data_IF_946897473376
#
_entry.id   IF_946897473376
#
_cell.length_a   1.000
_cell.length_b   1.000
_cell.length_c   1.000
_cell.angle_alpha   90.00
_cell.angle_beta   90.00
_cell.angle_gamma   90.00
#
_symmetry.space_group_name_H-M   'P 1'
#
loop_
_entity.id
_entity.type
_entity.pdbx_description
1 polymer ?
#
# COMPACT_ATOMS: atom_id res chain seq x y z
N UNK A 1 4.27 51.32 -5.97
CA UNK A 1 3.73 50.95 -4.52
C UNK A 1 3.48 49.35 -4.67
N UNK A 2 4.50 49.10 -3.56
CA UNK A 2 4.37 47.74 -3.39
C UNK A 2 3.65 47.21 -1.99
N UNK A 3 2.15 46.30 -2.46
CA UNK A 3 1.22 45.86 -1.71
C UNK A 3 2.16 45.30 -0.77
N UNK A 4 2.53 46.03 0.83
CA UNK A 4 2.98 45.20 1.40
C UNK A 4 1.42 43.97 2.19
N UNK A 5 1.45 43.34 1.27
CA UNK A 5 0.64 41.94 1.41
C UNK A 5 1.29 41.53 2.94
N UNK A 6 1.04 41.87 4.22
CA UNK A 6 1.26 41.43 5.21
C UNK A 6 0.99 39.51 5.53
N UNK A 7 2.20 38.92 5.71
CA UNK A 7 2.47 37.34 5.44
C UNK A 7 1.64 37.31 6.86
N UNK A 8 0.41 36.35 6.55
CA UNK A 8 -0.37 35.88 7.79
C UNK A 8 0.38 35.07 8.64
N UNK A 9 -0.17 34.87 9.72
CA UNK A 9 0.54 34.12 11.09
C UNK A 9 -0.73 33.14 10.72
N UNK A 10 -0.10 31.74 11.22
CA UNK A 10 -0.90 30.50 11.52
C UNK A 10 -0.35 29.79 12.37
N UNK A 11 -1.24 29.02 13.09
CA UNK A 11 -0.56 28.06 14.27
C UNK A 11 -0.32 26.97 13.76
N UNK A 12 0.31 25.74 14.29
CA UNK A 12 0.34 23.84 13.96
C UNK A 12 -0.92 24.04 14.18
N UNK A 13 -2.02 23.99 14.78
CA UNK A 13 -3.87 23.54 14.73
C UNK A 13 -4.69 23.57 13.85
N UNK A 14 -4.03 24.99 13.12
CA UNK A 14 -4.89 25.40 11.71
C UNK A 14 -4.26 24.61 10.84
N UNK A 15 -3.01 24.46 10.34
CA UNK A 15 -2.25 24.00 9.28
C UNK A 15 -3.04 21.75 9.57
N UNK A 16 -3.21 21.32 10.73
CA UNK A 16 -3.57 20.29 10.48
C UNK A 16 -5.08 20.33 10.74
N UNK A 17 -5.86 21.41 10.90
CA UNK A 17 -7.44 21.71 10.40
C UNK A 17 -7.49 21.70 8.77
N UNK A 18 -6.75 22.54 8.56
CA UNK A 18 -6.67 22.42 7.01
C UNK A 18 -6.90 21.62 6.02
N UNK A 19 -5.81 20.59 6.28
CA UNK A 19 -5.80 18.80 5.61
C UNK A 19 -6.78 18.13 6.03
N UNK A 20 -7.91 18.39 6.73
CA UNK A 20 -9.14 17.64 6.55
C UNK A 20 -9.39 16.99 5.38
N UNK A 21 -9.66 17.68 3.65
CA UNK A 21 -9.96 16.69 2.54
C UNK A 21 -8.61 17.16 1.62
N UNK A 22 -7.45 17.91 1.99
CA UNK A 22 -6.94 18.33 0.84
C UNK A 22 -5.48 17.87 1.59
N UNK A 23 -4.72 17.27 1.22
CA UNK A 23 -2.68 16.74 1.43
C UNK A 23 -2.56 18.55 1.08
N UNK A 24 -1.79 18.69 2.16
CA UNK A 24 -0.88 20.06 2.68
C UNK A 24 0.73 19.57 2.49
N UNK A 25 0.76 20.16 1.78
CA UNK A 25 2.57 19.97 1.50
C UNK A 25 3.37 21.45 2.52
N UNK A 26 3.95 21.25 3.29
CA UNK A 26 5.06 22.33 3.85
C UNK A 26 6.32 22.44 3.81
N UNK A 27 6.38 23.28 2.62
CA UNK A 27 7.92 23.83 2.51
C UNK A 27 8.55 24.51 2.96
N UNK A 28 9.81 24.26 3.55
CA UNK A 28 10.28 25.62 4.93
C UNK A 28 10.89 26.23 3.45
N UNK A 29 11.38 27.79 4.36
CA UNK A 29 12.48 28.88 3.17
C UNK A 29 13.92 27.62 3.39
N UNK A 30 14.53 27.06 2.74
CA UNK A 30 15.45 26.13 2.54
C UNK A 30 16.97 26.86 1.65
N UNK A 31 17.94 26.34 2.22
CA UNK A 31 19.27 26.88 1.29
C UNK A 31 19.46 26.24 0.50
N UNK A 32 18.74 24.81 -0.03
CA UNK A 32 19.06 23.92 -0.91
C UNK A 32 18.95 24.71 -2.45
N UNK A 33 19.69 24.13 -3.30
CA UNK A 33 19.81 24.89 -4.55
C UNK A 33 18.47 24.49 -5.36
N UNK A 34 17.65 23.47 -5.24
CA UNK A 34 16.36 22.90 -5.81
C UNK A 34 14.91 23.89 -4.98
N UNK A 35 15.64 24.92 -3.95
CA UNK A 35 14.48 25.58 -3.55
C UNK A 35 13.51 26.68 -4.27
N UNK A 36 13.91 27.13 -5.00
CA UNK A 36 13.53 27.72 -6.24
C UNK A 36 12.48 27.14 -7.15
N UNK A 37 13.02 25.77 -7.44
CA UNK A 37 12.46 24.65 -8.47
C UNK A 37 11.20 24.28 -7.19
N UNK A 38 11.07 23.76 -5.90
CA UNK A 38 9.91 23.52 -5.50
C UNK A 38 8.81 24.97 -5.28
N UNK A 39 9.33 26.21 -4.83
CA UNK A 39 8.39 26.73 -5.00
C UNK A 39 7.95 27.30 -6.41
N UNK A 40 8.68 27.41 -7.15
CA UNK A 40 8.03 27.15 -8.66
C UNK A 40 6.93 26.15 -9.19
N UNK A 41 7.16 24.60 -8.82
CA UNK A 41 6.01 24.05 -8.47
C UNK A 41 4.74 23.97 -7.39
N UNK A 42 4.87 24.62 -6.42
CA UNK A 42 4.01 24.95 -5.83
C UNK A 42 3.39 26.53 -6.00
N UNK A 43 3.86 27.41 -6.69
CA UNK A 43 2.70 28.29 -7.82
C UNK A 43 2.16 27.60 -8.98
N UNK A 44 2.20 26.49 -9.13
CA UNK A 44 0.98 25.92 -9.83
C UNK A 44 -0.29 25.36 -9.56
N UNK A 45 -0.13 25.29 -8.06
CA UNK A 45 -1.43 24.94 -7.39
C UNK A 45 -1.79 26.00 -6.72
N UNK A 46 -2.61 25.95 -5.34
CA UNK A 46 -2.84 26.26 -4.79
C UNK A 46 -2.19 26.83 -3.16
N UNK A 47 -1.40 28.11 -3.29
CA UNK A 47 -0.18 27.72 -2.41
C UNK A 47 0.08 29.73 -2.08
N UNK A 48 0.37 29.77 -0.77
CA UNK A 48 0.77 30.97 -0.06
C UNK A 48 1.79 30.76 0.79
N UNK A 49 2.47 32.01 0.94
CA UNK A 49 3.69 31.99 2.19
C UNK A 49 3.03 32.43 3.48
N UNK A 50 3.30 31.98 4.97
CA UNK A 50 2.86 31.74 6.23
C UNK A 50 3.30 31.56 7.06
N UNK A 51 3.43 32.31 8.43
CA UNK A 51 4.44 32.03 9.97
C UNK A 51 4.04 31.05 10.08
N UNK A 52 4.87 30.03 10.38
CA UNK A 52 3.77 28.45 11.14
C UNK A 52 5.11 29.22 12.91
N UNK A 53 4.62 29.22 13.65
CA UNK A 53 5.60 29.36 15.03
C UNK A 53 6.90 30.23 14.31
N UNK A 54 6.80 31.17 14.17
CA UNK A 54 7.95 32.19 13.91
C UNK A 54 8.86 31.71 12.41
N UNK A 55 8.45 30.46 11.93
CA UNK A 55 9.10 29.78 11.21
C UNK A 55 8.45 30.20 9.65
N UNK A 56 9.25 30.87 8.51
CA UNK A 56 8.39 30.88 6.95
C UNK A 56 8.47 29.84 6.53
N UNK A 57 6.88 29.27 6.06
CA UNK A 57 6.42 28.27 5.38
C UNK A 57 5.99 28.65 4.07
N UNK A 58 6.45 28.06 2.89
CA UNK A 58 5.25 28.11 1.90
C UNK A 58 4.45 26.81 1.88
N UNK A 59 3.30 27.10 2.28
CA UNK A 59 1.97 26.03 2.24
C UNK A 59 1.29 25.39 0.67
N UNK A 60 1.58 24.55 0.28
CA UNK A 60 1.02 24.27 -0.64
C UNK A 60 -0.28 23.22 -0.62
N UNK A 61 -1.43 23.11 -1.00
CA UNK A 61 -2.76 22.46 -0.91
C UNK A 61 -2.91 21.91 -2.39
N UNK A 62 -2.67 20.57 -2.19
CA UNK A 62 -3.44 19.37 -2.94
C UNK A 62 -4.25 18.92 -2.79
N UNK A 63 -5.24 19.23 -3.50
CA UNK A 63 -6.75 18.31 -4.15
C UNK A 63 -6.54 16.90 -4.25
N UNK A 64 -6.93 15.35 -3.86
CA UNK A 64 -6.67 14.41 -4.72
C UNK A 64 -8.00 13.90 -5.35
N UNK A 65 -9.62 14.03 -4.62
CA UNK A 65 -10.37 13.49 -5.10
C UNK A 65 -11.10 14.02 -6.20
N UNK A 66 -10.81 14.99 -6.98
CA UNK A 66 -11.37 15.53 -7.89
C UNK A 66 -10.60 15.21 -8.95
N UNK A 67 -11.48 15.39 -10.41
CA UNK A 67 -10.71 14.86 -11.74
C UNK A 67 -9.48 15.85 -12.06
N UNK A 68 -9.63 16.69 -11.31
CA UNK A 68 -8.35 18.13 -11.90
C UNK A 68 -7.21 17.73 -10.78
N UNK A 69 -7.51 16.50 -10.08
CA UNK A 69 -6.60 16.70 -8.77
C UNK A 69 -5.11 15.60 -10.05
N UNK A 70 -4.86 15.08 -11.39
CA UNK A 70 -3.92 13.88 -11.17
C UNK A 70 -2.69 15.13 -11.49
N UNK A 71 -2.89 16.14 -12.05
CA UNK A 71 -2.45 17.22 -12.15
C UNK A 71 -1.46 17.78 -10.86
N UNK A 72 -2.21 17.79 -10.06
CA UNK A 72 -1.79 18.22 -8.39
C UNK A 72 -1.44 17.16 -7.98
N UNK A 73 -1.53 15.55 -8.27
CA UNK A 73 -0.63 14.75 -7.44
C UNK A 73 0.30 14.52 -7.98
N UNK A 74 0.53 15.11 -9.42
CA UNK A 74 1.89 14.73 -10.04
C UNK A 74 2.73 16.55 -9.40
N UNK A 75 2.58 17.12 -9.15
CA UNK A 75 2.91 18.58 -8.57
C UNK A 75 3.25 18.12 -7.65
N UNK A 76 2.44 17.99 -6.65
CA UNK A 76 3.02 16.80 -4.99
C UNK A 76 4.27 15.66 -5.21
N UNK A 77 4.04 15.16 -6.12
CA UNK A 77 4.93 14.04 -6.37
C UNK A 77 6.71 14.91 -6.81
N UNK A 78 6.38 15.54 -7.67
CA UNK A 78 7.63 16.76 -7.96
C UNK A 78 8.61 17.53 -6.50
N UNK A 79 7.45 18.12 -5.89
CA UNK A 79 8.02 19.03 -4.92
C UNK A 79 8.54 17.78 -4.03
N UNK A 80 7.72 16.92 -3.55
CA UNK A 80 8.03 16.01 -2.25
C UNK A 80 9.82 15.10 -3.01
N UNK A 81 9.48 14.80 -4.38
CA UNK A 81 11.17 14.46 -4.49
C UNK A 81 12.36 15.57 -4.23
N UNK A 82 12.19 16.72 -4.39
CA UNK A 82 12.73 17.35 -4.41
C UNK A 82 13.10 17.98 -2.76
N UNK A 83 12.06 18.05 -2.12
CA UNK A 83 12.24 18.36 -0.96
C UNK A 83 12.26 17.41 0.51
N UNK A 84 11.69 16.22 0.31
CA UNK A 84 11.78 14.89 1.33
C UNK A 84 12.92 15.08 2.16
N UNK A 85 13.91 15.50 1.77
CA UNK A 85 14.91 15.20 2.68
C UNK A 85 15.71 17.06 3.57
N UNK A 86 14.62 17.81 3.05
CA UNK A 86 15.21 19.35 3.66
C UNK A 86 14.18 19.55 5.55
N UNK A 87 15.22 19.89 5.79
CA UNK A 87 14.96 20.13 7.36
C UNK A 87 13.62 20.78 7.83
N UNK A 88 12.69 20.55 8.34
CA UNK A 88 11.19 21.29 8.45
C UNK A 88 9.91 20.70 7.08
N UNK A 89 10.38 20.14 6.44
CA UNK A 89 9.15 20.05 5.37
C UNK A 89 8.65 18.75 5.98
N UNK A 90 7.59 18.92 5.64
CA UNK A 90 6.54 18.11 6.21
C UNK A 90 4.98 18.16 5.38
N UNK A 91 4.09 16.83 5.65
CA UNK A 91 3.10 16.87 4.39
C UNK A 91 1.99 16.04 5.08
N UNK A 92 1.19 17.25 5.23
CA UNK A 92 0.00 16.99 6.31
C UNK A 92 -1.21 16.60 5.63
N UNK A 93 -1.86 15.41 5.85
CA UNK A 93 -3.30 14.84 5.65
C UNK A 93 -4.44 14.38 6.71
N UNK A 94 -5.26 14.52 6.62
CA UNK A 94 -6.13 14.53 7.75
C UNK A 94 -6.05 14.63 9.37
N UNK A 95 -5.66 15.99 9.29
CA UNK A 95 -4.40 16.22 10.79
C UNK A 95 -3.57 14.91 11.51
N UNK A 96 -3.23 14.44 10.04
CA UNK A 96 -1.60 13.76 10.55
C UNK A 96 -0.52 13.94 9.94
N UNK A 97 0.74 14.38 10.04
CA UNK A 97 1.59 14.03 9.57
C UNK A 97 1.98 13.08 8.86
N UNK A 98 2.51 12.80 7.43
CA UNK A 98 2.54 11.37 6.67
C UNK A 98 4.45 11.83 6.12
N UNK A 99 4.69 10.09 6.25
CA UNK A 99 6.03 10.17 5.69
C UNK A 99 6.51 9.92 4.34
N UNK A 100 7.13 10.83 3.45
CA UNK A 100 7.51 10.83 2.28
C UNK A 100 7.74 10.35 1.45
N UNK A 101 8.34 9.21 1.92
CA UNK A 101 8.59 8.01 1.07
C UNK A 101 7.99 7.30 0.10
N UNK A 102 7.22 6.50 0.93
CA UNK A 102 5.76 5.65 0.28
C UNK A 102 4.62 6.97 -0.97
N UNK A 103 5.23 8.12 -0.22
CA UNK A 103 3.61 9.15 -1.08
C UNK A 103 4.46 9.54 -2.71
N UNK A 104 5.24 9.85 -2.40
CA UNK A 104 5.81 10.17 -4.08
C UNK A 104 5.86 8.60 -5.15
N UNK A 105 6.76 7.86 -4.31
CA UNK A 105 6.77 6.19 -5.09
C UNK A 105 6.05 5.75 -5.85
N UNK A 106 4.48 5.21 -4.62
CA UNK A 106 4.06 4.35 -4.60
C UNK A 106 2.50 5.13 -4.61
N UNK A 107 2.38 5.87 -3.66
CA UNK A 107 0.62 6.09 -3.69
C UNK A 107 0.02 7.29 -4.23
N UNK A 108 0.93 8.34 -4.52
CA UNK A 108 0.23 9.34 -5.50
C UNK A 108 0.21 9.14 -7.01
N UNK A 109 1.28 8.28 -7.36
CA UNK A 109 1.10 7.39 -9.03
C UNK A 109 -0.10 6.75 -9.22
N UNK A 110 -0.21 5.90 -8.31
CA UNK A 110 -1.28 5.19 -8.04
C UNK A 110 -2.88 5.88 -8.30
N UNK A 111 -2.86 6.84 -7.23
CA UNK A 111 -4.04 7.91 -7.33
C UNK A 111 -4.10 8.52 -8.44
N UNK A 112 -3.09 8.94 -9.45
CA UNK A 112 -3.40 9.67 -10.42
C UNK A 112 -3.94 8.40 -11.62
N UNK A 113 -3.55 7.60 -11.63
CA UNK A 113 -3.66 6.48 -12.50
C UNK A 113 -5.08 6.11 -12.28
N UNK A 114 -5.64 5.92 -11.20
CA UNK A 114 -7.08 5.32 -10.03
C UNK A 114 -7.82 7.05 -11.17
N UNK A 115 -7.50 7.88 -10.89
CA UNK A 115 -8.25 9.14 -11.12
C UNK A 115 -8.77 9.21 -12.32
N UNK A 116 -7.75 8.82 -13.32
CA UNK A 116 -8.24 8.60 -14.83
C UNK A 116 -8.88 7.24 -15.30
N UNK A 117 -8.67 6.49 -14.70
CA UNK A 117 -9.71 5.34 -14.54
C UNK A 117 -11.04 5.42 -14.77
N UNK A 118 -12.18 5.02 -15.28
CA UNK A 118 -13.68 4.84 -15.30
C UNK A 118 -14.00 4.54 -14.11
N UNK A 119 -13.60 2.94 -13.80
CA UNK A 119 -13.85 2.31 -12.42
C UNK A 119 -12.38 2.73 -11.08
N UNK A 120 -12.68 3.22 -10.53
CA UNK A 120 -11.78 3.79 -9.67
C UNK A 120 -11.58 1.97 -8.43
N UNK A 121 -12.67 1.35 -8.30
CA UNK A 121 -12.81 -0.39 -7.40
C UNK A 121 -11.78 -0.76 -8.51
N UNK A 122 -12.03 -0.64 -9.73
CA UNK A 122 -11.34 -2.02 -10.52
C UNK A 122 -9.98 -2.29 -11.06
N UNK A 123 -9.06 -0.55 -10.79
CA UNK A 123 -8.16 -0.04 -10.76
C UNK A 123 -7.62 -0.20 -9.29
N UNK A 124 -7.48 0.00 -8.50
CA UNK A 124 -7.76 -0.10 -6.76
C UNK A 124 -7.80 -1.84 -6.16
N UNK A 125 -8.66 -2.45 -6.67
CA UNK A 125 -8.53 -3.84 -6.07
C UNK A 125 -8.03 -4.59 -6.70
N UNK A 126 -7.21 -5.99 -5.92
CA UNK A 126 -7.10 -6.89 -6.07
C UNK A 126 -7.46 -8.31 -5.99
N UNK A 127 -7.60 -9.35 -6.61
CA UNK A 127 -8.32 -10.94 -6.00
C UNK A 127 -6.69 -11.25 -6.09
N UNK A 128 -6.60 -11.77 -4.42
CA UNK A 128 -5.84 -12.78 -4.09
C UNK A 128 -5.99 -13.92 -3.80
N UNK A 129 -5.62 -15.59 -4.80
CA UNK A 129 -5.56 -16.59 -5.15
C UNK A 129 -4.99 -16.94 -3.73
N UNK A 130 -5.22 -18.31 -3.32
CA UNK A 130 -4.31 -19.12 -2.51
C UNK A 130 -3.91 -18.37 -1.14
N UNK A 131 -2.88 -19.04 -0.76
CA UNK A 131 -2.37 -18.44 0.23
C UNK A 131 -1.66 -16.94 0.25
N UNK A 132 -1.71 -16.27 -0.99
CA UNK A 132 -0.79 -15.10 -1.16
C UNK A 132 -0.58 -14.17 -0.11
N UNK A 133 -1.91 -13.88 0.48
CA UNK A 133 -1.91 -12.80 1.80
C UNK A 133 -1.22 -13.11 3.16
N UNK A 134 -1.63 -14.44 3.31
CA UNK A 134 -0.49 -14.83 4.61
C UNK A 134 0.76 -13.97 4.93
N UNK A 135 1.03 -13.80 6.07
CA UNK A 135 2.00 -12.41 6.32
C UNK A 135 3.48 -13.90 6.52
N UNK A 136 3.47 -15.03 7.02
CA UNK A 136 4.72 -16.01 6.81
C UNK A 136 4.12 -17.35 6.09
N UNK A 137 4.83 -17.20 4.64
CA UNK A 137 4.36 -18.52 3.63
C UNK A 137 5.82 -19.78 4.07
N UNK A 138 6.08 -18.99 4.69
CA UNK A 138 7.67 -19.92 5.22
C UNK A 138 7.24 -21.70 6.01
N UNK A 139 6.02 -22.20 6.28
CA UNK A 139 5.74 -23.25 7.07
C UNK A 139 4.63 -24.39 6.74
N UNK A 140 4.25 -23.72 5.85
CA UNK A 140 2.37 -24.29 5.16
C UNK A 140 1.99 -24.61 3.90
N UNK A 141 2.30 -26.38 3.63
CA UNK A 141 2.46 -26.90 2.51
C UNK A 141 0.84 -26.85 2.70
N UNK A 142 -0.11 -26.39 3.73
CA UNK A 142 -1.48 -26.38 4.01
C UNK A 142 -2.14 -25.51 3.24
N UNK A 143 -3.25 -25.66 2.69
CA UNK A 143 -4.43 -24.86 2.26
C UNK A 143 -4.77 -24.68 3.67
N UNK A 144 -4.48 -23.66 4.32
CA UNK A 144 -5.22 -23.05 5.69
C UNK A 144 -6.31 -22.31 5.49
N UNK A 145 -6.25 -22.13 4.16
CA UNK A 145 -7.41 -20.90 4.21
C UNK A 145 -8.53 -21.27 2.47
N UNK A 146 -9.69 -22.16 2.33
CA UNK A 146 -10.30 -21.87 1.26
C UNK A 146 -11.08 -21.16 0.48
N UNK A 147 -10.51 -19.69 0.74
CA UNK A 147 -11.59 -18.77 0.29
C UNK A 147 -10.06 -17.90 -0.21
N UNK A 148 -10.42 -17.19 -1.44
CA UNK A 148 -9.89 -15.67 -1.89
C UNK A 148 -10.15 -14.74 -1.79
N UNK A 149 -9.86 -13.93 -1.91
CA UNK A 149 -9.87 -12.45 -1.50
C UNK A 149 -10.10 -11.58 -2.13
N UNK A 150 -11.07 -10.16 -2.47
CA UNK A 150 -11.32 -9.07 -3.17
C UNK A 150 -10.54 -8.12 -2.16
N UNK A 151 -9.50 -7.76 -2.22
CA UNK A 151 -8.78 -6.53 -1.56
C UNK A 151 -8.74 -5.05 -2.17
N UNK A 152 -8.84 -4.08 -1.47
CA UNK A 152 -9.89 -2.90 -2.11
C UNK A 152 -8.61 -2.14 -2.53
N UNK A 153 -7.20 -2.29 -1.99
CA UNK A 153 -5.67 -1.86 -2.42
C UNK A 153 -4.99 -2.88 -2.99
N UNK A 154 -4.70 -2.97 -3.97
CA UNK A 154 -3.53 -3.45 -4.42
C UNK A 154 -2.11 -3.25 -3.84
N UNK A 155 -1.64 -1.92 -3.47
CA UNK A 155 -0.17 -1.86 -2.80
C UNK A 155 -0.63 -2.77 -1.77
N UNK A 156 -1.34 -2.63 -0.81
CA UNK A 156 -1.31 -3.00 0.30
C UNK A 156 -1.88 -4.90 0.41
N UNK A 157 -1.38 -5.59 -0.61
CA UNK A 157 -2.57 -6.83 -1.61
C UNK A 157 -1.62 -7.78 -0.93
N UNK A 158 -0.53 -7.73 0.44
CA UNK A 158 0.46 -9.08 0.09
C UNK A 158 0.56 -9.18 2.41
N UNK A 159 0.72 -10.32 2.41
CA UNK A 159 1.25 -10.61 3.73
C UNK A 159 0.85 -9.97 4.86
N UNK A 160 -0.56 -9.88 4.50
CA UNK A 160 -1.24 -9.41 5.89
C UNK A 160 -2.34 -10.08 7.08
N UNK A 161 -2.09 -11.51 6.37
CA UNK A 161 -3.19 -12.36 7.46
C UNK A 161 -1.87 -12.80 8.12
N UNK A 162 -2.59 -13.38 9.54
CA UNK A 162 -2.00 -14.43 10.35
C UNK A 162 -3.48 -14.99 10.95
N UNK A 163 -3.65 -16.32 10.25
CA UNK A 163 -4.53 -16.66 10.69
C UNK A 163 -4.61 -17.32 12.34
N UNK A 164 -3.31 -17.49 13.17
CA UNK A 164 -4.00 -17.55 14.43
C UNK A 164 -4.24 -16.79 15.52
N UNK A 165 -4.01 -15.28 14.88
CA UNK A 165 -4.36 -13.97 15.62
C UNK A 165 -5.97 -13.73 15.59
N UNK A 166 -6.84 -13.77 16.83
CA UNK A 166 -7.66 -13.29 17.06
C UNK A 166 -8.08 -12.39 17.10
N UNK A 167 -8.21 -11.71 15.54
CA UNK A 167 -8.40 -10.32 14.69
C UNK A 167 -8.85 -10.78 14.08
N UNK A 168 -10.04 -9.77 13.70
CA UNK A 168 -10.36 -9.97 12.19
C UNK A 168 -10.05 -9.36 11.15
N UNK A 169 -10.15 -10.31 9.99
CA UNK A 169 -9.29 -9.66 8.40
C UNK A 169 -9.36 -8.55 8.25
N UNK A 170 -10.05 -7.92 7.95
CA UNK A 170 -10.45 -6.25 7.67
C UNK A 170 -9.44 -5.27 8.71
N UNK A 171 -9.29 -5.45 9.90
CA UNK A 171 -8.69 -4.76 10.83
C UNK A 171 -7.08 -5.57 10.82
N UNK A 172 -6.56 -6.62 10.62
CA UNK A 172 -5.68 -7.20 10.19
C UNK A 172 -5.10 -6.11 9.16
N UNK A 173 -5.97 -6.37 7.98
CA UNK A 173 -5.72 -5.36 6.70
C UNK A 173 -5.45 -3.97 7.18
N UNK A 174 -6.06 -3.19 7.67
CA UNK A 174 -6.19 -2.06 8.01
C UNK A 174 -4.64 -1.63 8.78
N UNK A 175 -4.59 -2.97 9.49
CA UNK A 175 -2.93 -2.44 10.38
C UNK A 175 -2.09 -2.66 9.42
N UNK A 176 -1.92 -3.25 8.24
CA UNK A 176 -1.03 -3.34 7.39
C UNK A 176 -1.20 -3.05 6.28
N UNK A 177 -2.23 -1.93 6.05
CA UNK A 177 -2.09 -0.85 5.35
C UNK A 177 -1.48 0.53 6.54
N UNK A 178 -1.60 0.57 6.84
CA UNK A 178 -0.92 1.74 8.21
C UNK A 178 0.63 1.73 7.78
N UNK A 179 1.33 -0.04 8.11
CA UNK A 179 2.12 -0.19 7.69
C UNK A 179 2.85 0.20 6.62
N UNK A 180 2.06 0.24 5.42
CA UNK A 180 2.49 0.34 4.05
C UNK A 180 2.39 1.62 3.59
N UNK A 181 2.04 2.35 4.80
CA UNK A 181 1.65 4.14 4.69
C UNK A 181 0.65 4.26 3.56
N UNK A 182 -0.10 3.27 3.13
CA UNK A 182 -1.39 3.76 2.23
C UNK A 182 -2.81 4.10 2.81
N UNK A 183 -2.92 3.82 4.42
CA UNK A 183 -4.09 4.12 4.86
C UNK A 183 -4.83 5.81 4.64
N UNK A 184 -3.92 6.52 4.06
CA UNK A 184 -4.55 8.21 3.77
C UNK A 184 -4.99 8.24 2.44
N UNK A 185 -4.92 6.98 1.65
CA UNK A 185 -5.52 7.05 0.02
C UNK A 185 -6.57 7.90 0.23
N UNK A 186 -7.26 8.34 -0.44
CA UNK A 186 -8.49 8.61 -0.93
C UNK A 186 -9.86 7.31 -1.25
N UNK A 187 -8.94 6.31 -1.66
CA UNK A 187 -9.28 5.23 -2.33
C UNK A 187 -9.88 4.17 -1.72
N UNK A 188 -8.96 4.33 -0.17
CA UNK A 188 -8.89 2.91 0.47
C UNK A 188 -9.89 2.77 1.34
N UNK A 189 -10.59 1.73 1.69
CA UNK A 189 -11.15 1.56 2.68
C UNK A 189 -11.24 -0.32 2.93
N UNK A 190 -11.06 -0.33 4.02
CA UNK A 190 -10.28 -1.81 4.62
C UNK A 190 -11.55 -2.92 5.01
N UNK A 191 -13.06 -1.82 4.87
CA UNK A 191 -14.24 -2.68 5.48
C UNK A 191 -14.77 -3.31 3.49
N UNK A 192 -14.23 -2.56 2.96
CA UNK A 192 -14.45 -3.31 1.76
C UNK A 192 -13.69 -4.70 1.13
N UNK A 193 -13.11 -5.80 1.86
CA UNK A 193 -12.78 -6.56 1.65
C UNK A 193 -13.87 -7.59 1.38
N UNK A 194 -13.94 -8.42 0.34
CA UNK A 194 -14.51 -9.52 -0.25
C UNK A 194 -14.28 -10.78 0.15
N UNK A 195 -14.43 -11.68 1.31
CA UNK A 195 -14.05 -12.74 1.16
C UNK A 195 -15.25 -13.78 -0.04
N UNK A 196 -14.23 -14.56 -0.60
CA UNK A 196 -15.16 -15.30 -1.72
C UNK A 196 -15.02 -17.16 -1.46
N UNK A 197 -15.55 -17.39 -1.13
CA UNK A 197 -15.48 -19.03 -0.72
C UNK A 197 -15.35 -19.78 -2.45
N UNK A 198 -14.17 -20.38 -2.09
CA UNK A 198 -13.58 -21.42 -3.07
C UNK A 198 -14.39 -22.51 -2.76
N UNK A 199 -15.10 -23.36 -3.17
CA UNK A 199 -15.70 -24.40 -3.59
C UNK A 199 -14.32 -25.74 -3.43
N UNK A 200 -14.37 -26.70 -2.86
CA UNK A 200 -13.00 -27.20 -2.58
C UNK A 200 -13.39 -27.85 -4.28
N UNK A 201 -12.03 -27.97 -4.71
CA UNK A 201 -11.90 -28.80 -6.47
C UNK A 201 -11.74 -29.90 -5.48
N UNK A 202 -12.93 -31.32 -6.00
CA UNK A 202 -13.07 -32.33 -5.96
C UNK A 202 -11.47 -32.84 -6.35
N UNK A 203 -10.80 -33.23 -6.00
CA UNK A 203 -9.60 -33.93 -5.77
C UNK A 203 -9.95 -35.36 -6.54
N UNK A 204 -9.84 -35.18 -7.73
CA UNK A 204 -9.65 -36.26 -8.51
C UNK A 204 -8.68 -36.99 -8.36
N UNK A 205 -8.42 -37.83 -7.51
CA UNK A 205 -7.59 -38.83 -6.80
C UNK A 205 -7.59 -39.56 -8.60
N UNK A 206 -6.74 -39.21 -9.83
CA UNK A 206 -6.44 -39.97 -10.49
C UNK A 206 -5.05 -40.97 -9.80
N UNK A 207 -5.31 -42.05 -9.52
CA UNK A 207 -4.18 -42.50 -9.32
C UNK A 207 -3.35 -42.83 -10.87
N UNK A 208 -2.23 -41.50 -10.86
CA UNK A 208 -1.43 -41.40 -12.23
C UNK A 208 -0.43 -41.76 -10.89
N UNK A 209 0.20 -42.91 -11.18
CA UNK A 209 1.04 -43.66 -11.09
C UNK A 209 2.90 -42.33 -11.47
N UNK A 210 3.63 -41.84 -10.98
CA UNK A 210 4.63 -40.94 -11.69
C UNK A 210 5.36 -41.72 -12.75
N UNK A 211 5.44 -41.83 -14.21
CA UNK A 211 6.09 -41.91 -14.38
C UNK A 211 6.85 -41.14 -15.31
N UNK A 212 7.99 -41.35 -14.82
CA UNK A 212 9.01 -40.50 -15.14
C UNK A 212 10.22 -41.39 -15.81
N UNK A 213 10.66 -40.99 -17.28
CA UNK A 213 11.21 -41.08 -17.96
C UNK A 213 11.75 -40.16 -19.07
N UNK A 214 12.60 -39.32 -18.78
CA UNK A 214 13.52 -38.30 -19.24
C UNK A 214 15.19 -39.29 -19.35
N UNK A 215 15.41 -39.28 -20.85
CA UNK A 215 17.01 -39.88 -21.64
C UNK A 215 17.94 -39.64 -20.18
N UNK A 216 18.58 -40.75 -19.77
CA UNK A 216 20.51 -40.79 -19.61
C UNK A 216 20.77 -41.19 -18.86
N UNK A 217 21.16 -42.66 -17.92
CA UNK A 217 22.17 -42.93 -17.29
C UNK A 217 21.78 -42.49 -15.74
N UNK A 218 21.50 -43.10 -15.37
CA UNK A 218 21.18 -43.58 -14.24
C UNK A 218 20.81 -44.95 -13.38
N UNK A 219 21.07 -45.81 -12.93
CA UNK A 219 20.89 -46.99 -11.84
C UNK A 219 19.55 -47.05 -10.82
N UNK A 220 18.80 -47.62 -11.16
CA UNK A 220 17.44 -47.38 -10.12
C UNK A 220 17.15 -48.45 -9.31
N UNK A 221 17.60 -48.10 -8.01
CA UNK A 221 17.22 -49.42 -6.96
C UNK A 221 16.20 -49.16 -6.67
N UNK A 222 15.16 -49.89 -6.81
CA UNK A 222 13.59 -50.04 -6.67
C UNK A 222 13.49 -51.06 -5.12
N UNK A 223 13.21 -50.20 -4.12
CA UNK A 223 13.06 -50.70 -2.93
C UNK A 223 11.38 -51.05 -3.02
N UNK A 224 10.94 -52.14 -2.94
CA UNK A 224 9.80 -52.88 -2.67
C UNK A 224 9.39 -52.81 -1.11
N UNK A 225 8.74 -52.01 -0.46
CA UNK A 225 8.54 -51.42 0.82
C UNK A 225 7.56 -52.56 1.31
N UNK A 226 6.60 -53.24 -0.02
CA UNK A 226 5.25 -54.51 0.45
C UNK A 226 5.89 -55.33 1.31
N UNK A 227 7.42 -55.64 1.27
CA UNK A 227 7.65 -56.44 2.16
C UNK A 227 8.10 -55.98 3.56
N UNK A 228 7.64 -54.89 4.13
CA UNK A 228 8.56 -54.77 5.26
C UNK A 228 6.96 -54.63 6.13
N UNK A 229 5.81 -54.99 5.27
CA UNK A 229 4.39 -54.40 6.25
C UNK A 229 3.73 -56.10 6.28
N UNK A 230 4.54 -57.32 6.50
CA UNK A 230 4.08 -58.32 6.65
C UNK A 230 4.69 -59.27 7.65
N UNK A 231 3.95 -58.90 9.40
CA UNK A 231 3.74 -59.81 10.05
C UNK A 231 3.87 -59.70 11.84
N UNK A 232 2.87 -58.97 12.14
CA UNK A 232 2.59 -58.75 13.47
C UNK A 232 2.06 -60.30 14.13
N UNK A 233 2.00 -61.22 13.57
CA UNK A 233 1.75 -62.30 14.49
C UNK A 233 1.07 -62.05 15.83
N UNK A 234 0.44 -61.57 16.48
CA UNK A 234 0.47 -61.83 18.00
C UNK A 234 0.53 -63.66 18.84
N UNK A 235 1.68 -63.34 20.19
CA UNK A 235 1.50 -64.59 20.59
C UNK A 235 0.25 -64.08 21.51
N UNK A 236 -0.06 -65.18 21.76
CA UNK A 236 -1.17 -65.73 22.77
C UNK A 236 -0.45 -65.89 24.58
#
# INVERSE_FOLDING_TARGET
MKNDLSIKSMSDADVYRSSSMKLVLLIPNSKSKNHSLAIKFASLTESYQVYVEEQLFTICYITLITLSSARDCEIASKIINVAQNWKGFSIVYKGRTLSGFHLSYQVLPCITDAIQSQSKSAHCSKMLRGNSYIKDYRYVDYKICNFDLLVPCKIASLGFFEPSLDVPINEQYQAHAVQMGVNWCPFFNADNIKVIETKPEKSDIRDNFYGISLNGATASISIDLSKFMGDDKKPT
#
